data_IF_466045062131
#
_entry.id   IF_466045062131
#
_cell.length_a   1.000
_cell.length_b   1.000
_cell.length_c   1.000
_cell.angle_alpha   90.00
_cell.angle_beta   90.00
_cell.angle_gamma   90.00
#
_symmetry.space_group_name_H-M   'P 1'
#
loop_
_entity.id
_entity.type
_entity.pdbx_description
1 polymer ?
#
# COMPACT_ATOMS: atom_id res chain seq x y z
N UNK A 1 24.99 58.02 44.80
CA UNK A 1 24.41 56.37 45.00
C UNK A 1 23.95 56.00 46.19
N UNK A 2 23.35 55.39 46.67
CA UNK A 2 22.67 55.23 47.74
C UNK A 2 22.86 53.36 47.66
N UNK A 3 23.72 53.14 48.54
CA UNK A 3 24.42 51.91 48.38
C UNK A 3 23.04 50.67 49.08
N UNK A 4 22.01 50.38 48.39
CA UNK A 4 21.34 49.04 49.23
C UNK A 4 21.85 48.51 50.31
N UNK A 5 20.66 48.22 51.60
CA UNK A 5 21.30 47.35 52.81
C UNK A 5 21.26 45.89 52.42
N UNK A 6 22.33 44.96 52.14
CA UNK A 6 23.04 43.90 51.91
C UNK A 6 22.11 42.93 53.18
N UNK A 7 21.65 43.45 54.33
CA UNK A 7 21.07 42.64 55.04
C UNK A 7 19.07 42.57 54.89
N UNK A 8 18.77 42.71 53.67
CA UNK A 8 17.42 42.67 53.65
C UNK A 8 17.34 41.38 52.88
N UNK A 9 15.96 40.85 53.79
CA UNK A 9 15.31 39.21 53.17
C UNK A 9 15.07 38.99 51.66
N UNK A 10 14.63 40.34 51.01
CA UNK A 10 14.25 40.19 49.87
C UNK A 10 15.79 39.76 49.05
N UNK A 11 16.68 40.01 49.15
CA UNK A 11 17.56 40.08 48.36
C UNK A 11 18.65 39.01 49.01
N UNK A 12 18.64 38.01 49.95
CA UNK A 12 19.22 37.10 50.79
C UNK A 12 18.53 36.03 50.04
N UNK A 13 17.58 35.92 49.44
CA UNK A 13 16.79 34.84 48.85
C UNK A 13 17.19 34.02 47.96
N UNK A 14 18.40 33.40 47.46
CA UNK A 14 18.35 32.00 46.39
C UNK A 14 17.63 30.71 46.34
N UNK A 15 16.44 31.32 46.64
CA UNK A 15 15.92 30.09 46.91
C UNK A 15 15.37 29.90 45.76
N UNK A 16 14.77 28.43 45.18
CA UNK A 16 14.44 28.37 43.64
C UNK A 16 13.38 28.57 43.46
N UNK A 17 13.53 29.59 42.06
CA UNK A 17 12.60 30.34 41.79
C UNK A 17 11.50 29.00 40.37
N UNK A 18 10.32 29.16 41.09
CA UNK A 18 9.59 28.21 40.57
C UNK A 18 8.64 27.85 41.15
N UNK A 19 7.27 27.94 42.27
CA UNK A 19 6.24 27.56 42.31
C UNK A 19 5.10 28.11 42.58
N UNK A 20 4.52 27.92 41.32
CA UNK A 20 3.39 27.88 41.14
C UNK A 20 2.36 27.62 42.25
N UNK A 21 1.25 27.95 42.59
CA UNK A 21 0.46 28.06 43.66
C UNK A 21 -0.44 26.24 43.03
N UNK A 22 -0.14 25.51 44.31
CA UNK A 22 -1.54 24.28 44.08
C UNK A 22 -2.65 24.63 43.44
N UNK A 23 -2.54 24.01 42.60
CA UNK A 23 -3.58 23.80 41.48
C UNK A 23 -5.18 23.41 42.19
N UNK A 24 -6.37 23.66 41.89
CA UNK A 24 -7.64 23.47 42.35
C UNK A 24 -7.54 22.10 41.99
N UNK A 25 -7.18 21.06 41.62
CA UNK A 25 -7.53 19.93 41.50
C UNK A 25 -7.22 18.71 42.25
N UNK A 26 -6.78 19.28 43.69
CA UNK A 26 -6.69 18.29 44.29
C UNK A 26 -8.20 18.04 45.41
N UNK A 27 -8.95 19.64 45.26
CA UNK A 27 -9.98 19.34 45.53
C UNK A 27 -10.78 18.20 45.34
N UNK A 28 -10.82 17.11 45.96
CA UNK A 28 -11.89 15.53 46.45
C UNK A 28 -13.40 16.83 45.74
N UNK A 29 -14.38 15.98 44.60
CA UNK A 29 -15.66 16.66 44.43
C UNK A 29 -16.34 16.15 45.78
N UNK A 30 -16.98 17.62 46.07
CA UNK A 30 -18.34 17.18 47.08
C UNK A 30 -19.17 16.61 47.28
N UNK A 31 -19.45 15.57 45.68
CA UNK A 31 -20.55 15.04 45.74
C UNK A 31 -20.56 13.75 45.32
N UNK A 32 -20.94 12.35 45.78
CA UNK A 32 -20.73 11.09 45.06
C UNK A 32 -21.72 10.97 43.53
N UNK A 33 -22.30 11.65 43.17
CA UNK A 33 -22.86 11.65 41.93
C UNK A 33 -21.61 12.29 40.93
N UNK A 34 -20.60 13.20 40.93
CA UNK A 34 -19.63 13.74 40.73
C UNK A 34 -18.60 12.54 40.13
N UNK A 35 -18.51 11.64 41.08
CA UNK A 35 -17.66 10.28 40.96
C UNK A 35 -17.60 9.42 40.32
N UNK A 36 -19.31 9.59 39.97
CA UNK A 36 -19.41 8.36 39.07
C UNK A 36 -19.61 8.48 37.56
N UNK A 37 -18.84 9.66 36.74
CA UNK A 37 -18.52 10.17 35.60
C UNK A 37 -16.96 10.35 35.62
N UNK A 38 -16.49 8.87 34.78
CA UNK A 38 -15.22 8.47 34.28
C UNK A 38 -15.30 9.44 33.27
N UNK A 39 -14.51 10.72 33.09
CA UNK A 39 -13.94 11.16 31.85
C UNK A 39 -13.01 10.21 31.04
N UNK A 40 -13.66 9.49 30.34
CA UNK A 40 -12.91 8.72 29.17
C UNK A 40 -11.51 9.93 28.50
N UNK A 41 -10.60 9.53 29.02
CA UNK A 41 -9.53 10.07 28.01
C UNK A 41 -9.84 9.92 26.51
N UNK A 42 -9.77 10.81 25.65
CA UNK A 42 -10.20 10.90 24.28
C UNK A 42 -8.77 10.08 23.78
N UNK A 43 -7.92 10.22 24.27
CA UNK A 43 -5.81 9.74 24.11
C UNK A 43 -6.15 8.23 24.44
N UNK A 44 -6.61 7.33 23.01
CA UNK A 44 -6.69 5.61 23.61
C UNK A 44 -5.33 5.60 24.16
N UNK A 45 -4.91 4.67 25.08
CA UNK A 45 -3.48 4.03 25.77
C UNK A 45 -3.01 3.34 24.34
N UNK A 46 -1.50 3.59 24.80
CA UNK A 46 -0.75 2.40 23.84
C UNK A 46 -1.38 0.94 23.69
N UNK A 47 -2.18 0.34 24.31
CA UNK A 47 -2.26 -0.30 24.68
C UNK A 47 -3.71 -0.95 23.92
N UNK A 48 -4.61 -0.16 23.88
CA UNK A 48 -5.81 0.07 23.26
C UNK A 48 -5.81 0.43 21.67
N UNK A 49 -4.23 1.15 21.57
CA UNK A 49 -3.79 1.58 19.88
C UNK A 49 -3.39 0.02 19.23
N UNK A 50 -2.35 -0.84 20.26
CA UNK A 50 -2.01 -1.94 19.57
C UNK A 50 -3.25 -3.14 19.60
N UNK A 51 -4.33 -2.93 20.18
CA UNK A 51 -5.66 -4.28 20.16
C UNK A 51 -6.51 -3.77 18.77
N UNK A 52 -6.13 -2.51 19.00
CA UNK A 52 -7.36 -1.79 17.63
C UNK A 52 -6.56 -2.46 16.48
N UNK A 53 -5.05 -2.16 16.34
CA UNK A 53 -4.46 -2.17 15.62
C UNK A 53 -4.41 -3.96 15.07
N UNK A 54 -4.59 -4.69 15.88
CA UNK A 54 -4.53 -6.25 15.97
C UNK A 54 -5.63 -6.63 15.04
N UNK A 55 -6.48 -5.81 15.96
CA UNK A 55 -8.19 -6.10 15.46
C UNK A 55 -8.19 -5.54 14.03
N UNK A 56 -7.36 -4.69 13.17
CA UNK A 56 -7.76 -4.06 12.32
C UNK A 56 -6.88 -5.41 11.49
N UNK A 57 -5.24 -5.59 11.52
CA UNK A 57 -5.23 -6.73 11.14
C UNK A 57 -5.81 -7.92 10.95
N UNK A 58 -6.44 -8.68 11.44
CA UNK A 58 -7.47 -9.61 11.40
C UNK A 58 -8.57 -9.31 10.84
N UNK A 59 -9.18 -8.38 10.85
CA UNK A 59 -10.42 -7.83 10.03
C UNK A 59 -9.82 -7.95 8.30
N UNK A 60 -8.35 -7.24 8.23
CA UNK A 60 -7.53 -7.39 6.67
C UNK A 60 -7.54 -8.96 6.55
N UNK A 61 -6.92 -9.63 6.96
CA UNK A 61 -6.29 -10.91 7.10
C UNK A 61 -7.72 -11.94 6.78
N UNK A 62 -9.10 -11.87 7.24
CA UNK A 62 -10.46 -12.27 6.99
C UNK A 62 -10.61 -12.08 5.57
N UNK A 63 -10.60 -10.76 5.21
CA UNK A 63 -11.21 -10.21 3.99
C UNK A 63 -9.72 -10.68 2.79
N UNK A 64 -8.37 -10.98 2.64
CA UNK A 64 -7.74 -11.60 2.63
C UNK A 64 -7.71 -12.94 2.36
N UNK A 65 -8.17 -13.62 3.30
CA UNK A 65 -8.61 -15.22 2.55
C UNK A 65 -9.69 -14.91 1.79
N UNK A 66 -10.56 -14.12 2.36
CA UNK A 66 -11.86 -14.07 1.32
C UNK A 66 -12.06 -13.82 -0.37
N UNK A 67 -10.74 -13.43 0.02
CA UNK A 67 -10.81 -11.71 -1.64
C UNK A 67 -9.53 -12.48 -2.72
N UNK A 68 -8.16 -13.32 -1.78
CA UNK A 68 -6.93 -13.71 -2.36
C UNK A 68 -6.25 -15.12 -2.35
N UNK A 69 -7.39 -16.04 -1.22
CA UNK A 69 -6.66 -17.45 -1.37
C UNK A 69 -8.37 -18.20 -1.46
N UNK A 70 -8.45 -18.45 -2.89
CA UNK A 70 -9.39 -19.12 -3.48
C UNK A 70 -9.46 -20.44 -2.71
N UNK A 71 -10.55 -20.87 -2.06
CA UNK A 71 -10.65 -22.26 -1.02
C UNK A 71 -11.10 -23.34 -2.31
N UNK A 72 -10.59 -23.36 -4.03
CA UNK A 72 -10.96 -24.41 -4.81
C UNK A 72 -10.24 -25.07 -4.27
N UNK A 73 -10.38 -26.33 -4.88
CA UNK A 73 -9.75 -27.85 -4.42
C UNK A 73 -8.37 -28.09 -5.87
N UNK A 74 -8.90 -27.04 -6.98
CA UNK A 74 -7.99 -27.02 -8.21
C UNK A 74 -7.17 -26.17 -7.50
N UNK A 75 -6.84 -24.96 -7.15
CA UNK A 75 -5.89 -24.32 -6.60
C UNK A 75 -4.78 -24.76 -5.80
N UNK A 76 -5.40 -25.05 -4.47
CA UNK A 76 -4.05 -26.14 -3.76
C UNK A 76 -3.59 -27.09 -4.37
N UNK A 77 -4.03 -27.95 -5.31
CA UNK A 77 -3.56 -28.88 -6.29
C UNK A 77 -2.60 -28.33 -7.00
N UNK A 78 -2.57 -27.03 -8.35
CA UNK A 78 -1.96 -26.29 -8.78
C UNK A 78 -0.83 -25.84 -8.14
N UNK A 79 -0.98 -25.25 -6.35
CA UNK A 79 -0.28 -25.00 -5.90
C UNK A 79 0.69 -25.70 -5.12
N UNK A 80 0.31 -27.02 -5.23
CA UNK A 80 1.46 -28.27 -4.87
C UNK A 80 2.27 -28.78 -5.61
N UNK A 81 1.55 -28.89 -7.10
CA UNK A 81 2.60 -28.58 -7.86
C UNK A 81 3.86 -27.76 -8.55
N UNK A 82 3.36 -26.68 -8.24
CA UNK A 82 4.01 -24.84 -8.50
C UNK A 82 5.07 -25.20 -7.24
N UNK A 83 4.61 -25.67 -6.19
CA UNK A 83 5.76 -25.90 -4.77
C UNK A 83 6.42 -27.17 -5.48
N UNK A 84 6.35 -28.09 -5.84
CA UNK A 84 6.87 -29.34 -6.38
C UNK A 84 7.79 -29.08 -7.35
N UNK A 85 7.77 -28.29 -8.38
CA UNK A 85 8.35 -27.57 -8.91
C UNK A 85 9.91 -26.34 -8.14
N UNK A 86 9.47 -25.70 -7.32
CA UNK A 86 10.14 -24.64 -6.52
C UNK A 86 10.73 -25.68 -6.12
N UNK A 87 10.52 -26.55 -5.48
CA UNK A 87 11.04 -27.55 -4.51
C UNK A 87 12.43 -28.38 -5.38
N UNK A 88 11.80 -28.51 -6.22
CA UNK A 88 12.73 -29.61 -6.88
C UNK A 88 14.20 -28.70 -7.91
N UNK A 89 13.75 -27.14 -8.22
CA UNK A 89 14.90 -26.68 -8.49
C UNK A 89 15.87 -26.26 -7.09
N UNK A 90 15.32 -25.83 -6.32
CA UNK A 90 16.22 -26.13 -4.88
C UNK A 90 17.07 -27.26 -4.70
N UNK A 91 16.60 -28.48 -4.85
CA UNK A 91 17.33 -29.67 -4.36
C UNK A 91 18.33 -30.15 -5.84
N UNK A 92 18.01 -29.76 -6.96
CA UNK A 92 19.01 -29.48 -8.10
C UNK A 92 20.25 -28.62 -7.52
N UNK A 93 20.00 -27.22 -7.28
CA UNK A 93 20.82 -26.18 -7.07
C UNK A 93 21.38 -26.77 -5.60
N UNK A 94 21.22 -26.97 -4.78
CA UNK A 94 21.87 -28.02 -3.54
C UNK A 94 23.04 -29.28 -4.23
N UNK A 95 22.07 -30.15 -5.11
CA UNK A 95 22.65 -31.19 -5.72
C UNK A 95 24.37 -30.88 -6.47
N UNK A 96 23.86 -29.54 -7.65
CA UNK A 96 24.84 -28.97 -8.38
C UNK A 96 25.94 -28.64 -7.32
N UNK A 97 25.16 -27.85 -6.57
CA UNK A 97 26.91 -27.38 -5.26
C UNK A 97 27.57 -28.09 -4.34
N UNK A 98 27.24 -29.33 -4.49
CA UNK A 98 27.90 -30.04 -3.92
C UNK A 98 28.55 -31.49 -4.89
N UNK A 99 28.25 -31.28 -6.81
CA UNK A 99 28.54 -31.88 -7.80
C UNK A 99 30.15 -31.66 -7.38
N UNK A 100 31.21 -30.67 -7.55
CA UNK A 100 32.20 -30.97 -7.28
C UNK A 100 33.21 -31.28 -6.34
N UNK A 101 32.50 -31.58 -5.18
CA UNK A 101 32.81 -32.64 -3.99
C UNK A 101 33.04 -33.65 -4.16
N UNK A 102 31.27 -34.07 -4.58
CA UNK A 102 31.42 -35.75 -4.95
C UNK A 102 31.77 -36.33 -6.33
N UNK A 103 31.99 -35.74 -7.18
CA UNK A 103 32.34 -35.77 -8.64
C UNK A 103 33.69 -34.88 -9.29
N UNK A 104 34.61 -34.50 -8.65
CA UNK A 104 35.97 -34.14 -8.70
C UNK A 104 36.26 -34.09 -10.51
N UNK A 105 36.14 -35.27 -11.04
CA UNK A 105 36.73 -35.34 -12.29
C UNK A 105 35.30 -35.54 -13.22
N UNK A 106 34.46 -34.93 -12.81
CA UNK A 106 33.35 -34.69 -13.61
C UNK A 106 32.56 -33.31 -13.61
N UNK A 107 32.76 -32.62 -14.25
CA UNK A 107 32.51 -30.95 -14.19
C UNK A 107 30.88 -31.17 -15.03
N UNK A 108 31.07 -31.90 -15.50
CA UNK A 108 29.42 -31.90 -16.64
C UNK A 108 28.55 -32.01 -15.39
N UNK A 109 28.75 -32.87 -14.24
CA UNK A 109 27.35 -33.10 -13.30
C UNK A 109 26.82 -31.91 -12.81
N UNK A 110 28.00 -30.70 -12.80
CA UNK A 110 27.24 -29.66 -12.39
C UNK A 110 26.35 -29.08 -13.03
N UNK A 111 26.33 -29.16 -14.60
CA UNK A 111 25.78 -28.64 -15.41
C UNK A 111 24.50 -29.75 -15.70
N UNK A 112 24.33 -30.95 -15.62
CA UNK A 112 23.36 -31.97 -15.85
C UNK A 112 22.38 -31.20 -14.44
N UNK A 113 22.54 -30.78 -13.68
CA UNK A 113 21.61 -30.86 -12.39
C UNK A 113 21.36 -29.00 -12.66
N UNK A 114 22.05 -28.18 -13.26
CA UNK A 114 22.00 -26.61 -13.25
C UNK A 114 21.11 -26.58 -14.50
N UNK A 115 21.56 -27.17 -15.44
CA UNK A 115 20.53 -26.59 -16.72
C UNK A 115 18.97 -27.46 -16.35
N UNK A 116 18.47 -28.49 -15.83
CA UNK A 116 17.38 -28.76 -15.23
C UNK A 116 16.52 -27.63 -13.97
N UNK A 117 17.46 -27.38 -13.74
CA UNK A 117 17.20 -26.45 -12.43
C UNK A 117 16.79 -25.16 -13.01
N UNK A 118 17.37 -24.30 -13.55
CA UNK A 118 16.46 -23.40 -14.63
C UNK A 118 15.39 -23.24 -15.43
N UNK A 119 15.07 -24.72 -16.76
CA UNK A 119 14.11 -25.07 -16.82
C UNK A 119 12.91 -25.48 -16.04
N UNK A 120 13.02 -25.90 -14.58
CA UNK A 120 12.37 -25.99 -13.35
C UNK A 120 11.73 -24.76 -13.13
N UNK A 121 12.46 -23.67 -13.15
CA UNK A 121 12.01 -21.75 -12.53
C UNK A 121 11.22 -21.76 -13.20
N UNK A 122 12.11 -21.36 -14.80
CA UNK A 122 11.05 -21.23 -15.89
C UNK A 122 9.69 -21.22 -15.95
N UNK A 123 9.41 -22.82 -16.10
CA UNK A 123 8.36 -23.32 -15.93
C UNK A 123 7.33 -23.68 -14.72
N UNK A 124 7.64 -22.88 -13.50
CA UNK A 124 7.28 -22.21 -12.89
C UNK A 124 6.52 -21.66 -12.78
N UNK A 125 7.39 -20.49 -13.41
CA UNK A 125 6.85 -18.67 -13.69
C UNK A 125 6.02 -19.20 -14.34
N UNK A 126 6.09 -19.75 -15.68
CA UNK A 126 4.95 -20.31 -16.82
C UNK A 126 3.67 -20.72 -16.24
N UNK A 127 4.06 -21.56 -15.08
CA UNK A 127 3.00 -22.39 -14.44
C UNK A 127 2.01 -21.20 -13.98
N UNK A 128 2.58 -20.44 -12.80
CA UNK A 128 1.86 -19.63 -12.49
C UNK A 128 0.78 -18.88 -13.01
N UNK A 129 1.55 -18.09 -13.85
CA UNK A 129 0.81 -17.15 -15.04
C UNK A 129 -0.03 -17.58 -15.67
N UNK A 130 0.00 -19.29 -16.26
CA UNK A 130 -0.50 -19.37 -17.14
C UNK A 130 -2.06 -20.11 -16.50
N UNK A 131 -2.35 -20.87 -15.28
CA UNK A 131 -2.69 -21.75 -15.01
C UNK A 131 -3.19 -21.32 -13.51
N UNK A 132 -2.37 -20.87 -12.24
CA UNK A 132 -2.38 -20.37 -11.30
C UNK A 132 -3.33 -19.15 -10.93
N UNK A 133 -2.60 -17.90 -11.91
CA UNK A 133 -2.97 -16.88 -12.15
C UNK A 133 -4.36 -16.77 -12.92
N UNK A 134 -4.68 -17.58 -13.99
CA UNK A 134 -6.15 -17.59 -14.43
C UNK A 134 -7.27 -18.08 -13.43
N UNK A 135 -7.03 -18.99 -12.26
CA UNK A 135 -8.02 -19.63 -11.42
C UNK A 135 -8.19 -18.42 -10.77
N UNK A 136 -7.12 -17.96 -10.10
CA UNK A 136 -7.04 -16.81 -8.98
C UNK A 136 -7.91 -15.90 -9.65
N UNK A 137 -8.12 -15.20 -10.69
CA UNK A 137 -8.61 -14.10 -11.44
C UNK A 137 -10.26 -14.43 -11.20
N UNK A 138 -10.17 -15.92 -11.95
CA UNK A 138 -11.83 -15.88 -12.15
C UNK A 138 -12.08 -15.97 -10.72
N UNK A 139 -11.55 -16.70 -9.46
CA UNK A 139 -12.03 -16.69 -8.48
C UNK A 139 -12.42 -15.20 -7.89
N UNK A 140 -11.62 -14.33 -7.94
CA UNK A 140 -11.68 -12.89 -8.10
C UNK A 140 -12.80 -12.14 -8.60
N UNK A 141 -13.04 -12.69 -9.70
CA UNK A 141 -14.35 -11.98 -10.33
C UNK A 141 -15.45 -12.65 -10.09
N UNK A 142 -15.64 -13.46 -9.47
CA UNK A 142 -16.73 -14.46 -8.58
C UNK A 142 -17.00 -13.73 -7.59
N UNK A 143 -16.33 -13.66 -6.74
CA UNK A 143 -16.26 -13.24 -5.78
C UNK A 143 -16.81 -10.78 -5.27
N UNK A 144 -16.01 -10.96 -6.68
CA UNK A 144 -16.73 -9.62 -6.78
C UNK A 144 -17.80 -9.38 -7.55
N UNK A 145 -18.47 -10.54 -8.17
CA UNK A 145 -19.85 -10.26 -8.46
C UNK A 145 -20.95 -10.72 -7.58
N UNK A 146 -20.42 -11.93 -6.82
CA UNK A 146 -21.47 -12.55 -5.55
C UNK A 146 -21.08 -10.68 -4.85
N UNK A 147 -20.37 -10.59 -3.93
CA UNK A 147 -20.28 -9.46 -3.27
C UNK A 147 -19.89 -8.26 -3.90
N UNK A 148 -20.34 -7.37 -4.47
CA UNK A 148 -20.11 -6.06 -5.56
C UNK A 148 -19.80 -4.90 -4.42
N UNK A 149 -21.11 -5.10 -3.12
CA UNK A 149 -20.25 -3.73 -1.92
C UNK A 149 -19.20 -4.18 -0.86
N UNK A 150 -19.01 -5.31 -1.07
CA UNK A 150 -17.73 -6.05 -0.43
C UNK A 150 -16.70 -5.59 -1.20
N UNK A 151 -16.37 -5.79 -1.85
CA UNK A 151 -15.59 -5.93 -3.05
C UNK A 151 -14.84 -3.86 -3.29
N UNK A 152 -15.85 -3.07 -2.69
CA UNK A 152 -15.29 -1.62 -2.92
C UNK A 152 -14.70 -0.92 -1.72
N UNK A 153 -14.76 -2.11 -0.65
CA UNK A 153 -13.85 -2.10 1.09
C UNK A 153 -12.53 -3.12 1.01
N UNK A 154 -12.42 -3.59 -0.23
CA UNK A 154 -11.10 -4.44 0.00
C UNK A 154 -9.60 -3.45 -0.75
N UNK A 155 -8.78 -2.95 0.29
CA UNK A 155 -8.14 -1.81 0.03
C UNK A 155 -6.97 -2.45 -1.29
N UNK A 156 -7.23 -3.25 -1.86
CA UNK A 156 -6.46 -3.69 -3.27
C UNK A 156 -7.29 -3.23 -4.29
N UNK A 157 -8.23 -3.69 -3.86
CA UNK A 157 -9.29 -3.52 -5.36
C UNK A 157 -9.84 -1.83 -5.61
N UNK A 158 -9.80 -1.19 -4.46
CA UNK A 158 -10.20 0.31 -4.38
C UNK A 158 -8.57 0.80 -4.38
N UNK A 159 -7.36 0.02 -4.42
CA UNK A 159 -5.92 0.74 -4.86
C UNK A 159 -5.67 0.54 -6.27
N UNK A 160 -5.98 -0.88 -7.07
CA UNK A 160 -5.90 -0.77 -8.79
C UNK A 160 -7.86 0.19 -9.25
N UNK A 161 -8.61 0.46 -8.63
CA UNK A 161 -9.86 1.09 -9.26
C UNK A 161 -9.45 2.43 -9.20
N UNK A 162 -8.27 2.99 -8.86
CA UNK A 162 -7.56 3.78 -8.22
C UNK A 162 -6.67 4.39 -9.13
N UNK A 163 -5.38 3.43 -9.81
CA UNK A 163 -4.79 3.32 -10.46
C UNK A 163 -5.06 3.15 -11.92
N UNK A 164 -6.00 2.65 -12.13
CA UNK A 164 -7.12 1.76 -13.40
C UNK A 164 -8.04 3.42 -13.86
N UNK A 165 -8.73 3.98 -13.06
CA UNK A 165 -9.06 5.12 -13.30
C UNK A 165 -8.22 6.01 -13.22
N UNK A 166 -6.93 6.58 -12.69
CA UNK A 166 -5.64 7.33 -12.59
C UNK A 166 -5.41 7.32 -14.18
N UNK A 167 -5.65 6.47 -14.97
CA UNK A 167 -4.44 6.13 -16.06
C UNK A 167 -5.70 6.16 -16.79
N UNK A 168 -7.04 5.79 -17.22
CA UNK A 168 -7.91 6.03 -18.15
C UNK A 168 -8.22 7.85 -17.84
N UNK A 169 -7.90 8.57 -16.65
CA UNK A 169 -8.14 9.94 -16.72
C UNK A 169 -6.86 10.59 -17.51
N UNK A 170 -5.69 10.21 -17.71
CA UNK A 170 -4.63 10.23 -18.12
C UNK A 170 -4.37 10.44 -19.91
N UNK A 171 -4.94 8.61 -20.25
CA UNK A 171 -4.90 8.53 -21.34
C UNK A 171 -6.31 9.70 -21.74
N UNK A 172 -7.52 10.10 -21.12
CA UNK A 172 -8.56 11.09 -21.68
C UNK A 172 -8.33 12.46 -22.12
N UNK A 173 -6.74 12.74 -21.01
CA UNK A 173 -6.42 13.91 -20.87
C UNK A 173 -5.50 13.65 -21.72
N UNK A 174 -4.61 12.92 -22.62
CA UNK A 174 -3.86 12.57 -23.70
C UNK A 174 -4.25 12.91 -24.75
N UNK A 175 -5.52 12.21 -24.90
CA UNK A 175 -6.23 12.39 -26.24
C UNK A 175 -7.19 13.32 -26.16
N UNK A 176 -7.76 14.40 -25.25
CA UNK A 176 -7.62 15.72 -25.38
C UNK A 176 -6.90 16.60 -25.88
N UNK A 177 -5.82 16.48 -25.36
CA UNK A 177 -4.67 17.09 -25.32
C UNK A 177 -4.41 17.26 -27.11
N UNK A 178 -3.92 15.47 -27.50
CA UNK A 178 -3.89 15.37 -29.12
C UNK A 178 -5.31 16.37 -29.83
N UNK A 179 -6.49 16.09 -29.28
CA UNK A 179 -7.57 16.87 -29.71
C UNK A 179 -7.18 18.27 -30.04
N UNK A 180 -6.94 19.17 -29.12
CA UNK A 180 -6.57 20.64 -28.29
C UNK A 180 -5.90 21.11 -29.59
N UNK A 181 -4.50 20.10 -29.72
CA UNK A 181 -3.51 20.57 -30.78
C UNK A 181 -3.64 20.12 -31.89
N UNK A 182 -4.66 19.39 -32.12
CA UNK A 182 -5.12 18.98 -33.60
C UNK A 182 -6.10 20.27 -34.34
N UNK A 183 -6.76 20.59 -33.67
CA UNK A 183 -8.05 21.82 -33.96
C UNK A 183 -7.00 23.02 -33.62
N UNK A 184 -6.18 23.39 -33.43
CA UNK A 184 -5.36 24.66 -33.02
C UNK A 184 -4.77 24.84 -34.56
N UNK A 185 -4.38 23.67 -35.00
CA UNK A 185 -3.81 24.07 -36.37
C UNK A 185 -4.28 23.95 -37.57
N UNK A 186 -5.37 23.38 -37.50
CA UNK A 186 -6.73 23.56 -38.59
C UNK A 186 -7.11 25.44 -38.63
N UNK A 187 -7.57 25.88 -37.52
CA UNK A 187 -7.76 27.37 -37.39
C UNK A 187 -6.76 28.42 -37.66
N UNK A 188 -5.13 28.18 -37.90
CA UNK A 188 -4.40 28.57 -38.62
C UNK A 188 -4.55 28.94 -39.96
N UNK A 189 -5.22 27.58 -40.51
CA UNK A 189 -5.05 27.88 -42.13
C UNK A 189 -6.34 28.30 -43.11
N UNK A 190 -7.08 29.17 -42.21
CA UNK A 190 -8.30 30.37 -43.08
C UNK A 190 -7.78 31.13 -43.20
N UNK A 191 -6.70 31.21 -44.35
CA UNK A 191 -6.78 32.83 -45.13
C UNK A 191 -7.89 33.89 -45.12
N UNK A 192 -7.87 35.07 -44.44
CA UNK A 192 -9.06 36.17 -44.87
C UNK A 192 -8.61 36.45 -45.89
N UNK A 193 -9.39 35.91 -47.09
CA UNK A 193 -10.45 36.09 -48.59
C UNK A 193 -10.61 37.34 -48.04
N UNK A 194 -9.67 38.59 -48.39
CA UNK A 194 -10.14 40.05 -48.60
C UNK A 194 -10.34 39.74 -50.13
N UNK A 195 -11.91 40.28 -50.25
CA UNK A 195 -13.15 40.44 -51.19
C UNK A 195 -12.58 41.86 -51.92
N UNK A 196 -11.57 42.25 -52.61
CA UNK A 196 -11.88 43.33 -53.41
C UNK A 196 -12.78 42.96 -54.17
N UNK A 197 -14.18 44.01 -54.50
CA UNK A 197 -15.12 44.09 -55.37
C UNK A 197 -16.14 45.35 -55.07
N UNK A 198 -15.58 46.45 -55.35
CA UNK A 198 -15.85 47.27 -56.19
C UNK A 198 -17.58 47.88 -55.27
N UNK A 199 -17.43 48.64 -54.74
CA UNK A 199 -18.50 50.09 -54.98
C UNK A 199 -17.99 51.14 -55.81
N UNK A 200 -18.43 51.52 -56.79
CA UNK A 200 -18.30 52.52 -57.67
C UNK A 200 -19.01 54.23 -56.98
N UNK A 201 -19.68 55.12 -57.35
CA UNK A 201 -20.43 56.33 -57.25
C UNK A 201 -19.71 56.67 -55.86
N UNK A 202 -18.94 58.10 -55.56
CA UNK A 202 -19.38 59.50 -56.17
C UNK A 202 -18.32 60.50 -56.71
#
# INVERSE_FOLDING_TARGET
>A
MSTRNPMNDRYQTDGPKGQTKKSASSLKPKSKAASSVYVKSTQKTPQEKKAAQKAARQKQAELDRKYYNPPTAQYKKYKRIWWGMLGGAIVCTLVAMGAGSWWPDNPTMTWCFLIPAYALIIGALWFDFAKVRKVRREYQMEMLKKHPKEAKKHPTTAAKNKIDAAKEAEREAAKAEKKRFGHSFIRKAKPEETSEGEKKSE
#
